data_IF_478741110561
#
_entry.id   IF_478741110561
#
_cell.length_a   1.000
_cell.length_b   1.000
_cell.length_c   1.000
_cell.angle_alpha   90.00
_cell.angle_beta   90.00
_cell.angle_gamma   90.00
#
_symmetry.space_group_name_H-M   'P 1'
#
loop_
_entity.id
_entity.type
_entity.pdbx_description
1 polymer ?
#
# COMPACT_ATOMS: atom_id res chain seq x y z
N UNK A 1 78.13 6.30 -25.71
CA UNK A 1 76.34 5.91 -26.36
C UNK A 1 76.31 7.02 -27.05
N UNK A 2 75.56 6.77 -28.15
CA UNK A 2 75.15 8.25 -28.76
C UNK A 2 74.09 8.90 -28.70
N UNK A 3 74.15 10.16 -28.54
CA UNK A 3 72.71 10.77 -28.07
C UNK A 3 71.48 10.43 -29.15
N UNK A 4 71.83 9.65 -29.74
CA UNK A 4 70.54 9.20 -30.67
C UNK A 4 69.74 7.97 -29.83
N UNK A 5 70.46 7.50 -29.22
CA UNK A 5 69.97 6.15 -28.37
C UNK A 5 69.37 6.51 -27.32
N UNK A 6 69.48 7.36 -26.15
CA UNK A 6 68.83 8.39 -25.37
C UNK A 6 67.80 8.93 -25.39
N UNK A 7 67.60 9.36 -26.81
CA UNK A 7 66.45 10.16 -26.85
C UNK A 7 65.21 9.18 -27.72
N UNK A 8 65.69 7.70 -27.94
CA UNK A 8 64.32 6.56 -28.32
C UNK A 8 64.35 6.62 -27.18
N UNK A 9 64.99 6.20 -25.93
CA UNK A 9 64.45 5.51 -24.52
C UNK A 9 63.59 6.45 -23.82
N UNK A 10 63.89 7.76 -23.74
CA UNK A 10 62.65 8.83 -23.48
C UNK A 10 61.88 8.25 -24.01
N UNK A 11 61.15 8.53 -25.56
CA UNK A 11 60.41 8.34 -26.17
C UNK A 11 59.87 6.97 -25.77
N UNK A 12 59.66 5.98 -25.82
CA UNK A 12 59.59 4.93 -25.39
C UNK A 12 58.96 4.89 -24.03
N UNK A 13 59.75 5.12 -22.98
CA UNK A 13 59.05 5.60 -21.72
C UNK A 13 58.06 6.33 -21.82
N UNK A 14 58.13 7.63 -22.25
CA UNK A 14 56.27 8.56 -22.76
C UNK A 14 55.40 7.64 -22.90
N UNK A 15 55.67 7.29 -24.18
CA UNK A 15 54.56 5.94 -25.04
C UNK A 15 54.56 4.82 -23.94
N UNK A 16 55.24 4.34 -22.94
CA UNK A 16 54.44 3.25 -22.02
C UNK A 16 53.66 4.11 -21.00
N UNK A 17 54.47 5.18 -20.45
CA UNK A 17 53.19 5.88 -19.61
C UNK A 17 52.10 6.82 -19.31
N UNK A 18 51.81 6.98 -21.58
CA UNK A 18 50.65 7.43 -22.07
C UNK A 18 49.76 5.58 -21.83
N UNK A 19 50.15 4.80 -22.58
CA UNK A 19 49.72 3.17 -22.11
C UNK A 19 49.21 3.35 -21.04
N UNK A 20 49.43 3.18 -19.90
CA UNK A 20 49.67 2.83 -18.89
C UNK A 20 48.26 3.86 -18.16
N UNK A 21 48.28 5.07 -18.49
CA UNK A 21 47.34 5.85 -18.24
C UNK A 21 46.22 6.00 -18.95
N UNK A 22 46.45 5.36 -20.17
CA UNK A 22 44.91 4.94 -21.03
C UNK A 22 44.25 3.68 -20.24
N UNK A 23 44.97 2.93 -20.14
CA UNK A 23 44.74 1.66 -18.89
C UNK A 23 43.62 2.16 -17.88
N UNK A 24 44.31 2.81 -16.70
CA UNK A 24 43.97 3.31 -15.55
C UNK A 24 42.71 4.17 -16.41
N UNK A 25 42.32 5.16 -17.08
CA UNK A 25 41.38 5.88 -17.14
C UNK A 25 40.09 4.81 -17.86
N UNK A 26 40.40 3.56 -18.70
CA UNK A 26 39.64 2.75 -19.15
C UNK A 26 39.22 1.68 -17.83
N UNK A 27 39.80 1.66 -17.31
CA UNK A 27 39.73 0.46 -15.87
C UNK A 27 38.83 1.43 -15.34
N UNK A 28 38.83 2.78 -14.97
CA UNK A 28 38.08 3.63 -14.20
C UNK A 28 36.50 4.27 -15.03
N UNK A 29 36.59 4.04 -16.34
CA UNK A 29 35.17 4.09 -16.76
C UNK A 29 34.67 2.67 -16.78
N UNK A 30 35.37 1.96 -17.01
CA UNK A 30 34.51 0.40 -16.92
C UNK A 30 34.45 0.19 -15.33
N UNK A 31 34.75 0.45 -14.33
CA UNK A 31 34.35 0.47 -12.92
C UNK A 31 33.59 1.36 -13.07
N UNK A 32 33.04 2.80 -13.27
CA UNK A 32 32.20 3.79 -13.17
C UNK A 32 30.75 2.89 -13.91
N UNK A 33 31.18 2.74 -15.24
CA UNK A 33 30.14 1.80 -15.75
C UNK A 33 29.44 0.71 -14.96
N UNK A 34 30.26 -0.52 -13.86
CA UNK A 34 29.86 -1.24 -13.61
C UNK A 34 29.18 -0.85 -12.29
N UNK A 35 29.92 0.13 -11.56
CA UNK A 35 28.93 1.04 -10.41
C UNK A 35 27.54 1.60 -10.96
N UNK A 36 27.63 2.57 -12.18
CA UNK A 36 26.21 2.68 -12.74
C UNK A 36 25.47 1.21 -12.57
N UNK A 37 25.70 0.39 -13.53
CA UNK A 37 24.83 -0.60 -13.56
C UNK A 37 24.47 -1.42 -12.30
N UNK A 38 25.75 -1.71 -11.73
CA UNK A 38 25.14 -1.94 -10.06
C UNK A 38 24.31 -1.14 -9.18
N UNK A 39 23.82 -0.13 -9.24
CA UNK A 39 22.74 0.78 -8.97
C UNK A 39 21.37 0.26 -9.38
N UNK A 40 21.29 -0.70 -8.30
CA UNK A 40 19.46 -0.94 -8.31
C UNK A 40 18.54 -1.85 -9.45
N UNK A 41 18.97 -2.98 -9.34
CA UNK A 41 18.23 -3.82 -9.99
C UNK A 41 18.41 -4.91 -9.26
N UNK A 42 17.37 -5.25 -8.42
CA UNK A 42 16.46 -5.87 -7.57
C UNK A 42 16.58 -7.76 -7.72
N UNK A 43 17.31 -8.32 -7.07
CA UNK A 43 17.33 -9.73 -7.25
C UNK A 43 16.27 -10.36 -7.38
N UNK A 44 15.37 -9.90 -7.34
CA UNK A 44 13.46 -10.24 -7.09
C UNK A 44 12.65 -9.78 -8.63
N UNK A 45 12.10 -10.80 -8.75
CA UNK A 45 10.68 -9.95 -9.76
C UNK A 45 9.77 -9.51 -9.42
N UNK A 46 9.06 -8.44 -10.11
CA UNK A 46 7.91 -8.42 -9.53
C UNK A 46 6.77 -8.88 -10.43
N UNK A 47 5.89 -9.83 -10.02
CA UNK A 47 4.89 -11.00 -10.75
C UNK A 47 3.56 -10.53 -9.69
N UNK A 48 2.59 -10.36 -10.26
CA UNK A 48 1.07 -10.93 -9.52
C UNK A 48 0.10 -10.87 -10.74
N UNK A 49 -1.15 -10.94 -10.35
CA UNK A 49 -2.12 -11.25 -11.20
C UNK A 49 -2.80 -9.76 -11.47
N UNK A 50 -2.93 -10.00 -13.21
CA UNK A 50 -2.79 -8.61 -13.68
C UNK A 50 -3.82 -8.74 -14.32
N UNK A 51 -5.08 -8.06 -13.96
CA UNK A 51 -6.61 -7.40 -15.08
C UNK A 51 -6.00 -7.16 -16.24
N UNK A 52 -6.37 -7.07 -17.49
CA UNK A 52 -6.28 -6.56 -18.61
C UNK A 52 -7.46 -5.46 -19.55
N UNK A 53 -8.37 -6.16 -18.68
CA UNK A 53 -9.81 -5.63 -19.13
C UNK A 53 -11.32 -5.26 -18.06
N UNK A 54 -12.43 -4.84 -17.66
CA UNK A 54 -13.15 -4.76 -16.86
C UNK A 54 -13.49 -5.96 -16.66
N UNK A 55 -13.88 -6.92 -17.50
CA UNK A 55 -14.55 -8.15 -17.91
C UNK A 55 -13.49 -9.55 -16.73
N UNK A 56 -12.40 -9.11 -16.45
CA UNK A 56 -11.37 -9.79 -15.88
C UNK A 56 -11.72 -9.95 -13.94
N UNK A 57 -12.62 -9.33 -13.67
CA UNK A 57 -13.40 -9.67 -12.59
C UNK A 57 -14.12 -10.71 -11.99
N UNK A 58 -14.19 -11.64 -13.27
CA UNK A 58 -14.69 -12.52 -13.25
C UNK A 58 -14.32 -13.77 -13.62
N UNK A 59 -12.94 -13.94 -12.74
CA UNK A 59 -11.89 -14.65 -12.57
C UNK A 59 -10.83 -14.50 -13.95
N UNK A 60 -10.64 -13.54 -14.79
CA UNK A 60 -9.92 -13.50 -16.30
C UNK A 60 -8.68 -12.99 -15.80
N UNK A 61 -8.22 -12.69 -14.67
CA UNK A 61 -7.06 -12.00 -13.91
C UNK A 61 -5.86 -12.94 -14.30
N UNK A 62 -4.51 -12.97 -14.92
CA UNK A 62 -3.57 -13.98 -15.03
C UNK A 62 -2.33 -13.30 -14.57
N UNK A 63 -1.57 -14.62 -13.72
CA UNK A 63 -0.19 -14.31 -13.29
C UNK A 63 0.73 -13.95 -14.69
N UNK A 64 1.60 -12.84 -13.88
CA UNK A 64 2.40 -12.23 -15.60
C UNK A 64 3.41 -11.17 -14.42
N UNK A 65 3.89 -10.82 -15.14
CA UNK A 65 5.09 -9.80 -14.75
C UNK A 65 5.12 -8.63 -14.94
N UNK A 66 4.88 -7.45 -14.38
CA UNK A 66 4.80 -6.26 -14.43
C UNK A 66 6.64 -5.46 -13.92
N UNK A 67 6.44 -3.93 -14.57
CA UNK A 67 7.26 -3.05 -13.90
C UNK A 67 6.71 -2.36 -13.03
N UNK A 68 7.09 -2.46 -11.80
CA UNK A 68 7.04 -1.78 -10.45
C UNK A 68 7.10 -0.06 -11.32
N UNK A 69 7.07 1.08 -9.99
CA UNK A 69 6.99 2.46 -10.10
C UNK A 69 8.86 2.19 -10.00
N UNK A 70 9.82 3.57 -10.87
CA UNK A 70 10.70 3.82 -10.84
C UNK A 70 11.21 3.75 -9.20
N UNK A 71 12.20 3.17 -8.62
CA UNK A 71 12.48 3.35 -7.48
C UNK A 71 13.14 5.05 -6.88
N UNK A 72 12.25 5.33 -5.86
CA UNK A 72 12.67 6.34 -4.71
C UNK A 72 13.25 6.38 -4.04
N UNK A 73 14.27 7.13 -2.92
CA UNK A 73 15.19 7.00 -1.83
C UNK A 73 13.81 6.90 -0.72
N UNK A 74 12.62 7.32 -1.02
CA UNK A 74 11.55 6.99 -0.03
C UNK A 74 11.11 6.22 -0.09
N UNK A 75 11.00 5.29 -1.00
CA UNK A 75 10.13 4.12 -1.16
C UNK A 75 10.63 2.87 0.06
N UNK A 76 9.83 1.64 -0.03
CA UNK A 76 10.08 0.53 0.39
C UNK A 76 9.73 -0.51 -0.72
N UNK A 77 10.44 -2.01 -0.65
CA UNK A 77 10.08 -3.05 -1.29
C UNK A 77 9.49 -4.06 -0.28
N UNK A 78 8.29 -4.63 -0.50
CA UNK A 78 7.70 -5.21 0.47
C UNK A 78 7.73 -6.35 -0.07
N UNK A 79 7.89 -7.45 0.29
CA UNK A 79 7.84 -8.96 -0.25
C UNK A 79 6.63 -9.47 0.49
N UNK A 80 5.35 -9.58 -0.35
CA UNK A 80 4.07 -9.93 0.42
C UNK A 80 3.67 -11.30 1.07
N UNK A 81 3.28 -11.07 2.04
CA UNK A 81 2.79 -12.52 2.83
C UNK A 81 0.84 -12.71 2.77
N UNK A 82 0.91 -12.10 2.31
CA UNK A 82 -0.80 -11.74 2.60
C UNK A 82 -1.27 -10.25 2.06
N UNK A 83 -2.41 -10.47 1.49
CA UNK A 83 -3.32 -9.40 0.86
C UNK A 83 -4.87 -9.72 1.22
N UNK A 84 -5.36 -8.80 2.22
CA UNK A 84 -6.91 -8.84 2.12
C UNK A 84 -7.48 -8.34 0.90
N UNK A 85 -9.04 -9.22 0.93
CA UNK A 85 -9.71 -9.19 -0.32
C UNK A 85 -10.96 -7.98 -0.01
N UNK A 86 -11.12 -6.54 -0.70
CA UNK A 86 -11.79 -6.26 -0.51
C UNK A 86 -13.00 -5.18 -1.30
N UNK A 87 -13.72 -5.02 -0.85
CA UNK A 87 -14.73 -4.62 -2.28
C UNK A 87 -14.67 -3.18 -3.39
N UNK A 88 -13.76 -2.65 -2.76
CA UNK A 88 -12.91 -1.86 -3.94
C UNK A 88 -11.91 -2.10 -4.85
N UNK A 89 -11.61 -3.46 -4.69
CA UNK A 89 -10.79 -4.36 -5.43
C UNK A 89 -11.06 -4.81 -6.52
N UNK A 90 -12.47 -4.77 -6.37
CA UNK A 90 -13.31 -5.24 -7.69
C UNK A 90 -14.36 -4.19 -8.37
N UNK A 91 -14.57 -3.20 -7.72
CA UNK A 91 -15.20 -1.80 -8.46
C UNK A 91 -13.90 -1.18 -9.12
N UNK A 92 -12.47 -1.34 -8.64
CA UNK A 92 -11.74 -0.74 -9.62
C UNK A 92 -11.22 -1.91 -10.94
N UNK A 93 -11.22 -3.31 -10.65
CA UNK A 93 -11.02 -4.29 -11.32
C UNK A 93 -12.20 -4.10 -12.62
N UNK A 94 -13.50 -3.48 -12.34
CA UNK A 94 -14.73 -3.49 -13.38
C UNK A 94 -14.38 -2.10 -13.86
N UNK A 95 -13.57 -1.03 -13.61
CA UNK A 95 -13.68 -0.07 -13.86
C UNK A 95 -14.74 0.99 -13.66
N UNK A 96 -15.77 0.24 -12.46
CA UNK A 96 -16.82 0.85 -11.76
C UNK A 96 -16.74 2.48 -11.55
N UNK A 97 -15.89 2.74 -10.83
CA UNK A 97 -15.06 4.28 -10.58
C UNK A 97 -14.57 4.94 -11.48
N UNK A 98 -14.66 4.50 -13.01
CA UNK A 98 -13.74 5.51 -13.72
C UNK A 98 -12.84 4.84 -14.50
N UNK A 99 -12.14 4.99 -15.33
CA UNK A 99 -11.27 4.06 -16.16
C UNK A 99 -10.00 3.86 -15.21
N UNK A 100 -9.71 2.64 -15.68
CA UNK A 100 -8.62 1.48 -14.56
C UNK A 100 -7.45 1.76 -15.70
N UNK A 101 -6.44 2.13 -15.41
CA UNK A 101 -5.04 1.68 -16.12
C UNK A 101 -4.69 0.48 -15.90
N UNK A 102 -5.22 -0.59 -17.18
CA UNK A 102 -4.67 -1.55 -17.35
C UNK A 102 -3.05 -1.50 -17.89
N UNK A 103 -3.19 -2.98 -17.55
CA UNK A 103 -2.90 -4.14 -17.01
C UNK A 103 -2.51 -3.29 -15.47
N UNK A 104 -4.00 -3.90 -14.56
CA UNK A 104 -3.86 -3.80 -13.48
C UNK A 104 -3.34 -4.64 -12.38
N UNK A 105 -2.83 -5.13 -11.15
CA UNK A 105 -2.69 -5.78 -9.95
C UNK A 105 -3.46 -5.21 -9.20
N UNK A 106 -4.72 -5.44 -8.68
CA UNK A 106 -5.19 -5.07 -7.17
C UNK A 106 -4.50 -5.27 -5.90
N UNK A 107 -5.88 -5.45 -4.79
CA UNK A 107 -5.45 -5.56 -3.64
C UNK A 107 -4.54 -4.36 -2.78
N UNK A 108 -4.78 -4.06 -1.45
CA UNK A 108 -4.81 -2.04 -0.73
C UNK A 108 -4.63 -3.03 0.85
N UNK A 109 -4.48 -4.26 1.19
CA UNK A 109 -4.79 -4.90 2.47
C UNK A 109 -3.25 -5.59 2.65
N UNK A 110 -2.38 -5.21 2.33
CA UNK A 110 -0.81 -5.78 2.27
C UNK A 110 -0.09 -5.82 3.27
N UNK A 111 0.31 -7.07 4.12
CA UNK A 111 1.16 -7.70 4.70
C UNK A 111 2.30 -8.10 4.17
N UNK A 112 3.34 -8.04 4.48
CA UNK A 112 4.74 -8.39 4.12
C UNK A 112 5.69 -7.98 5.17
N UNK A 113 7.45 -8.63 4.39
CA UNK A 113 8.45 -8.14 5.13
C UNK A 113 8.70 -7.03 4.22
N UNK A 114 9.66 -5.94 4.84
CA UNK A 114 10.21 -4.57 3.85
C UNK A 114 11.46 -6.01 3.56
N UNK A 115 11.75 -6.06 2.38
CA UNK A 115 12.71 -6.40 1.90
C UNK A 115 13.77 -5.58 1.07
N UNK A 116 13.62 -4.36 0.60
CA UNK A 116 14.30 -2.78 0.05
C UNK A 116 13.97 -1.68 0.87
N UNK A 117 14.66 -0.95 1.69
CA UNK A 117 14.66 0.46 1.90
C UNK A 117 15.36 1.62 1.57
N UNK A 118 14.50 2.74 1.49
CA UNK A 118 15.13 3.54 0.79
C UNK A 118 15.93 4.18 2.03
N UNK A 119 17.13 4.94 1.97
CA UNK A 119 18.41 5.63 2.55
C UNK A 119 16.95 6.80 3.33
N UNK A 120 15.63 7.51 2.83
CA UNK A 120 15.64 8.31 3.31
C UNK A 120 14.39 7.85 4.57
N UNK A 121 14.12 7.00 4.59
CA UNK A 121 13.06 6.09 5.57
C UNK A 121 14.15 5.61 6.85
N UNK A 122 13.39 6.13 8.10
CA UNK A 122 14.04 6.10 9.22
C UNK A 122 13.15 5.56 10.42
N UNK A 123 11.95 4.84 10.17
CA UNK A 123 10.94 4.46 10.81
C UNK A 123 10.87 2.82 10.77
N UNK A 124 11.30 1.62 9.33
CA UNK A 124 11.39 0.64 8.95
C UNK A 124 12.55 0.16 8.59
N UNK A 125 13.14 -0.56 8.96
CA UNK A 125 14.33 -1.43 8.12
C UNK A 125 14.06 -2.69 7.83
N UNK A 126 15.11 -2.91 6.61
CA UNK A 126 15.18 -4.36 6.14
C UNK A 126 14.60 -5.78 7.01
N UNK A 127 14.12 -6.66 6.53
CA UNK A 127 13.44 -7.26 7.41
C UNK A 127 12.19 -7.48 8.79
N UNK A 128 11.70 -6.25 8.67
CA UNK A 128 10.20 -5.50 9.55
C UNK A 128 9.35 -6.19 8.82
N UNK A 129 8.52 -6.79 9.82
CA UNK A 129 7.05 -7.27 9.52
C UNK A 129 6.01 -5.29 9.27
N UNK A 130 5.75 -5.32 8.27
CA UNK A 130 5.52 -4.17 7.36
C UNK A 130 4.01 -4.45 7.10
N UNK A 131 3.22 -3.55 6.64
CA UNK A 131 1.71 -3.56 5.93
C UNK A 131 1.66 -2.26 5.35
N UNK A 132 0.52 -1.85 4.16
CA UNK A 132 0.50 -0.84 3.64
C UNK A 132 -0.98 -0.86 3.18
N UNK A 133 -1.85 0.25 3.27
CA UNK A 133 -3.33 -0.10 3.45
C UNK A 133 -4.09 0.68 1.91
N UNK A 134 -4.47 1.24 1.46
CA UNK A 134 -5.28 1.95 0.31
C UNK A 134 -5.05 3.23 -0.71
N UNK A 135 -3.54 3.97 0.45
CA UNK A 135 -2.44 5.07 0.37
C UNK A 135 -1.30 4.95 -0.49
N UNK A 136 -0.73 5.39 -1.35
CA UNK A 136 0.53 4.82 -1.42
C UNK A 136 0.96 6.28 -1.94
N UNK A 137 0.56 7.38 -1.95
CA UNK A 137 1.18 8.93 -2.16
C UNK A 137 0.14 9.86 -2.17
N UNK A 138 0.97 11.16 -1.61
CA UNK A 138 -0.08 12.10 -1.52
C UNK A 138 0.78 13.65 -1.72
N UNK A 139 1.11 14.73 -1.72
CA UNK A 139 2.17 15.79 -2.00
C UNK A 139 2.89 15.97 -1.28
N UNK A 140 3.00 15.31 0.55
CA UNK A 140 3.80 15.20 1.63
C UNK A 140 5.03 16.61 1.59
N UNK A 141 4.30 17.86 0.59
CA UNK A 141 4.73 19.25 1.05
C UNK A 141 4.48 19.63 2.04
N UNK A 142 5.69 20.82 2.89
CA UNK A 142 5.20 21.02 4.44
C UNK A 142 4.39 22.12 3.98
N UNK A 143 4.00 22.92 3.19
CA UNK A 143 2.77 23.80 2.90
C UNK A 143 1.59 23.37 2.92
N UNK A 144 0.90 22.08 2.43
CA UNK A 144 -0.07 21.41 2.25
C UNK A 144 -0.35 20.80 3.74
N UNK A 145 -1.84 21.76 4.13
CA UNK A 145 -2.30 21.89 5.13
C UNK A 145 -2.43 20.35 5.95
N UNK A 146 -2.94 19.24 4.78
CA UNK A 146 -3.73 18.22 4.89
C UNK A 146 -2.79 17.12 5.52
N UNK A 147 -1.72 17.61 4.49
CA UNK A 147 -0.48 16.30 4.49
C UNK A 147 0.93 17.30 5.61
N UNK A 148 0.42 18.47 6.37
CA UNK A 148 1.38 19.02 7.33
C UNK A 148 0.45 18.45 8.76
N UNK A 149 -0.43 18.36 8.96
CA UNK A 149 -1.34 18.00 10.18
C UNK A 149 -2.04 16.32 10.04
N UNK A 150 -0.52 15.46 9.17
CA UNK A 150 -1.25 14.09 9.34
C UNK A 150 -2.37 13.53 8.42
N UNK A 151 -3.06 14.43 7.83
CA UNK A 151 -4.03 13.95 7.07
C UNK A 151 -4.28 13.67 5.47
N UNK A 152 -3.50 12.90 5.07
CA UNK A 152 -2.48 12.99 3.59
C UNK A 152 -3.65 12.05 2.74
N UNK A 153 -4.89 11.24 3.42
CA UNK A 153 -5.72 11.08 2.60
C UNK A 153 -6.78 12.11 2.13
N UNK A 154 -6.64 13.43 2.50
CA UNK A 154 -7.79 14.71 2.39
C UNK A 154 -6.64 15.61 1.43
N UNK A 155 -5.68 14.91 1.37
CA UNK A 155 -4.86 16.07 0.37
C UNK A 155 -5.63 16.06 -0.91
N UNK A 156 -5.50 17.47 -1.32
CA UNK A 156 -5.73 18.12 -2.43
C UNK A 156 -5.40 18.08 -3.86
N UNK A 157 -3.58 18.21 -3.47
CA UNK A 157 -2.48 18.29 -4.04
C UNK A 157 -2.45 17.21 -5.14
N UNK A 158 -2.10 15.99 -4.78
CA UNK A 158 -2.18 14.69 -4.91
C UNK A 158 -2.50 14.18 -4.27
N UNK A 159 -2.84 12.81 -4.69
CA UNK A 159 -3.02 11.63 -4.03
C UNK A 159 -3.05 10.26 -5.16
N UNK A 160 -2.03 8.82 -4.50
CA UNK A 160 -1.76 8.00 -5.84
C UNK A 160 -2.33 7.19 -4.27
N UNK A 161 -3.37 6.02 -5.41
CA UNK A 161 -3.54 5.09 -4.44
C UNK A 161 -2.78 4.30 -4.61
N UNK A 162 -2.89 2.68 -3.86
CA UNK A 162 -1.73 1.51 -4.10
C UNK A 162 -2.01 0.66 -5.21
N UNK A 163 -3.00 0.59 -6.08
CA UNK A 163 -3.19 0.15 -7.29
C UNK A 163 -3.93 1.39 -8.20
N UNK A 164 -4.03 1.01 -9.11
CA UNK A 164 -5.34 1.66 -10.13
C UNK A 164 -4.94 3.04 -10.65
N UNK A 165 -3.34 3.74 -9.98
CA UNK A 165 -2.94 4.67 -10.51
C UNK A 165 -1.98 5.23 -10.65
N UNK A 166 -1.63 6.47 -11.38
CA UNK A 166 -0.44 6.86 -12.13
C UNK A 166 0.25 7.85 -11.33
N UNK A 167 1.69 7.32 -10.81
CA UNK A 167 2.76 8.80 -10.55
C UNK A 167 2.73 9.38 -10.94
N UNK A 168 2.72 10.88 -10.72
CA UNK A 168 3.83 12.02 -11.37
C UNK A 168 4.76 11.96 -11.48
N UNK A 169 5.34 12.66 -12.62
CA UNK A 169 6.61 12.99 -13.11
C UNK A 169 7.25 11.01 -13.76
N UNK A 170 6.15 10.92 -14.86
CA UNK A 170 6.52 9.54 -15.50
C UNK A 170 7.25 8.24 -14.05
N UNK A 171 7.05 8.58 -13.06
CA UNK A 171 7.70 7.49 -12.16
C UNK A 171 7.00 6.66 -11.95
N UNK A 172 5.58 6.20 -13.04
CA UNK A 172 5.03 4.74 -13.27
C UNK A 172 3.34 4.37 -12.46
N UNK A 173 3.03 3.25 -12.82
CA UNK A 173 2.08 2.97 -12.05
C UNK A 173 1.65 2.33 -10.80
N UNK A 174 1.21 2.11 -10.36
CA UNK A 174 0.63 1.72 -9.09
C UNK A 174 0.45 0.36 -9.27
N UNK A 175 1.09 -0.51 -8.57
CA UNK A 175 0.78 -2.06 -8.61
C UNK A 175 0.26 -2.10 -7.25
N UNK A 176 -1.05 -2.98 -6.74
CA UNK A 176 -0.93 -3.63 -5.67
C UNK A 176 -0.70 -4.97 -5.02
N UNK A 177 -1.27 -5.20 -3.90
CA UNK A 177 -0.84 -6.65 -3.09
C UNK A 177 -1.09 -8.19 -3.74
N UNK A 178 -2.08 -8.58 -4.77
CA UNK A 178 -2.12 -9.61 -5.51
C UNK A 178 -1.09 -9.78 -6.46
N UNK A 179 -0.01 -9.71 -5.82
CA UNK A 179 1.66 -9.64 -6.36
C UNK A 179 2.91 -10.67 -5.23
N UNK A 180 3.83 -11.06 -5.61
CA UNK A 180 4.66 -11.32 -5.15
C UNK A 180 5.45 -10.04 -3.87
N UNK A 181 5.65 -8.98 -4.74
CA UNK A 181 6.12 -7.92 -4.25
C UNK A 181 5.36 -6.20 -4.53
N UNK A 182 5.07 -5.53 -3.85
CA UNK A 182 4.72 -4.43 -3.84
C UNK A 182 5.82 -3.08 -3.48
N UNK A 183 5.90 -2.14 -4.19
CA UNK A 183 6.89 -0.75 -4.02
C UNK A 183 5.85 0.16 -3.85
N UNK A 184 5.95 0.84 -2.77
CA UNK A 184 5.43 2.00 -2.27
C UNK A 184 6.12 3.03 -1.71
N UNK A 185 5.83 4.18 -1.26
CA UNK A 185 5.99 5.38 -0.41
C UNK A 185 6.47 4.49 0.81
N UNK A 186 7.56 5.21 1.73
CA UNK A 186 7.40 4.42 3.28
C UNK A 186 6.75 5.21 4.13
N UNK A 187 6.35 6.57 3.90
CA UNK A 187 5.50 7.10 4.40
C UNK A 187 3.94 6.58 5.31
N UNK A 188 3.61 5.23 4.13
CA UNK A 188 2.20 4.93 4.24
C UNK A 188 2.72 3.49 4.41
N UNK A 189 3.83 3.35 5.10
CA UNK A 189 4.23 2.00 5.57
C UNK A 189 4.21 1.64 6.84
N UNK A 190 3.45 0.90 7.49
CA UNK A 190 3.55 0.91 8.76
C UNK A 190 3.93 -0.42 9.45
N UNK A 191 4.17 -0.38 10.76
CA UNK A 191 4.83 -1.79 11.15
C UNK A 191 4.15 -2.38 11.74
N UNK A 192 3.56 -4.14 11.85
CA UNK A 192 2.43 -4.68 12.22
C UNK A 192 3.16 -5.36 13.67
N UNK A 193 2.53 -5.26 14.94
CA UNK A 193 2.41 -5.68 15.77
C UNK A 193 2.98 -7.04 15.99
N UNK A 194 3.66 -7.87 16.42
CA UNK A 194 4.24 -9.21 16.44
C UNK A 194 3.06 -9.90 17.39
N UNK A 195 1.97 -9.43 17.69
CA UNK A 195 0.85 -10.46 18.73
C UNK A 195 -0.15 -10.03 17.83
N UNK A 196 -0.21 -9.30 16.35
CA UNK A 196 -1.34 -9.40 15.63
C UNK A 196 -0.92 -10.29 14.58
N UNK A 197 -1.42 -11.56 14.14
CA UNK A 197 -1.65 -12.40 13.10
C UNK A 197 -1.85 -11.60 11.77
N UNK A 198 -0.66 -11.96 10.53
CA UNK A 198 -0.97 -11.58 9.26
C UNK A 198 -2.20 -11.46 8.62
N UNK A 199 -3.05 -12.30 8.53
CA UNK A 199 -4.54 -12.93 8.13
C UNK A 199 -5.39 -11.74 8.68
N UNK A 200 -4.96 -11.89 10.32
CA UNK A 200 -6.02 -10.80 10.56
C UNK A 200 -5.58 -8.98 10.73
N UNK A 201 -3.98 -8.52 10.48
CA UNK A 201 -3.80 -7.33 10.33
C UNK A 201 -4.07 -7.15 8.92
N UNK A 202 -3.84 -7.66 8.25
CA UNK A 202 -4.65 -7.70 6.49
C UNK A 202 -5.90 -6.52 6.55
N UNK A 203 -6.15 -7.18 6.40
CA UNK A 203 -7.99 -6.18 6.60
C UNK A 203 -8.30 -4.84 7.26
N UNK A 204 -7.46 -4.73 8.35
CA UNK A 204 -7.45 -3.75 9.33
C UNK A 204 -7.12 -2.32 8.85
N UNK A 205 -6.12 -2.95 7.69
CA UNK A 205 -5.38 -1.76 6.93
C UNK A 205 -5.87 -0.68 5.87
N UNK A 206 -7.29 -1.52 5.77
CA UNK A 206 -8.38 -0.79 4.68
C UNK A 206 -9.78 -0.78 5.26
N UNK A 207 -9.95 -2.18 5.49
CA UNK A 207 -11.79 -2.00 6.18
C UNK A 207 -11.95 -1.19 7.33
N UNK A 208 -10.73 -1.93 8.61
CA UNK A 208 -10.70 -1.68 9.97
C UNK A 208 -10.62 -0.03 9.98
N UNK A 209 -9.42 0.20 8.78
CA UNK A 209 -8.86 2.20 9.68
C UNK A 209 -9.88 2.50 8.89
N UNK A 210 -11.04 2.24 8.09
CA UNK A 210 -11.87 2.77 7.40
C UNK A 210 -13.12 3.35 8.41
N UNK A 211 -13.46 1.97 9.40
CA UNK A 211 -14.40 2.29 10.11
C UNK A 211 -13.76 2.67 11.80
N UNK A 212 -12.72 2.80 11.97
CA UNK A 212 -11.95 3.53 12.99
C UNK A 212 -11.69 4.55 13.11
N UNK A 213 -11.62 5.25 12.31
CA UNK A 213 -11.47 6.81 12.07
C UNK A 213 -12.37 7.51 12.47
N UNK A 214 -13.42 7.28 11.50
CA UNK A 214 -15.04 8.07 12.26
C UNK A 214 -15.21 7.56 13.69
N UNK A 215 -15.17 6.67 13.66
CA UNK A 215 -15.61 5.95 15.85
C UNK A 215 -14.71 7.32 16.65
N UNK A 216 -13.79 6.67 16.06
CA UNK A 216 -12.61 7.71 17.30
C UNK A 216 -12.83 9.11 17.09
N UNK A 217 -13.07 9.76 15.82
CA UNK A 217 -13.35 11.32 15.76
C UNK A 217 -14.49 11.92 16.32
N UNK A 218 -15.59 10.56 16.38
CA UNK A 218 -16.48 10.90 17.07
C UNK A 218 -16.59 10.35 18.25
N UNK A 219 -15.66 10.42 18.97
CA UNK A 219 -15.29 9.68 20.29
C UNK A 219 -16.18 8.85 21.05
N UNK A 220 -16.35 7.81 19.46
CA UNK A 220 -17.01 6.69 20.33
C UNK A 220 -16.47 6.17 21.67
N UNK A 221 -17.24 5.47 22.72
CA UNK A 221 -17.25 4.85 23.39
C UNK A 221 -18.29 5.18 24.69
N UNK A 222 -17.88 5.27 26.08
CA UNK A 222 -19.08 4.98 26.98
C UNK A 222 -20.22 6.11 27.40
N UNK A 223 -21.31 5.85 27.38
CA UNK A 223 -22.43 6.80 27.15
C UNK A 223 -22.81 6.71 25.33
N UNK A 224 -21.75 6.35 24.68
CA UNK A 224 -22.62 6.50 23.12
C UNK A 224 -23.00 5.35 23.46
N UNK A 225 -24.37 5.29 21.91
CA UNK A 225 -25.11 4.70 21.04
C UNK A 225 -24.67 4.59 20.17
N UNK A 226 -23.94 3.63 19.27
CA UNK A 226 -23.84 3.60 17.82
C UNK A 226 -24.62 2.70 17.28
N UNK A 227 -25.06 3.01 15.77
CA UNK A 227 -25.65 2.44 14.27
C UNK A 227 -24.61 2.03 13.60
N UNK A 228 -24.52 0.95 13.45
CA UNK A 228 -24.18 0.40 12.40
C UNK A 228 -24.54 -0.07 11.18
N UNK A 229 -24.60 0.91 9.95
CA UNK A 229 -25.58 0.66 8.70
C UNK A 229 -24.72 -0.53 7.71
N UNK A 230 -25.05 -1.32 7.69
CA UNK A 230 -24.82 -2.65 6.93
C UNK A 230 -23.99 -3.22 7.12
N UNK A 231 -24.36 -4.76 7.45
CA UNK A 231 -23.16 -5.47 8.84
C UNK A 231 -22.29 -6.42 7.29
N UNK A 232 -21.53 -5.51 6.80
CA UNK A 232 -20.92 -6.52 5.73
C UNK A 232 -19.14 -6.92 6.25
N UNK A 233 -17.92 -6.42 5.57
CA UNK A 233 -16.42 -6.51 5.72
C UNK A 233 -16.11 -5.28 6.71
N UNK A 234 -17.22 -3.75 6.53
CA UNK A 234 -16.32 -2.92 7.04
C UNK A 234 -17.00 -2.95 8.41
N UNK A 235 -18.78 -3.39 8.11
CA UNK A 235 -19.47 -3.28 9.68
C UNK A 235 -19.12 -4.25 10.44
N UNK A 236 -18.40 -5.47 9.89
CA UNK A 236 -18.40 -5.99 11.23
C UNK A 236 -17.12 -5.75 12.01
N UNK A 237 -16.41 -5.17 11.53
CA UNK A 237 -15.17 -4.47 12.34
C UNK A 237 -15.71 -3.03 13.32
N UNK A 238 -16.62 -2.04 12.87
CA UNK A 238 -17.38 -1.13 13.55
C UNK A 238 -17.89 -1.93 14.54
N UNK A 239 -18.59 -3.03 14.78
CA UNK A 239 -19.42 -3.39 15.52
C UNK A 239 -17.81 -3.87 16.74
N UNK A 240 -16.75 -4.81 15.94
CA UNK A 240 -16.14 -5.33 17.27
C UNK A 240 -15.06 -4.10 17.75
N UNK A 241 -15.12 -2.51 16.92
CA UNK A 241 -14.63 -1.66 17.51
C UNK A 241 -15.47 -0.92 18.08
N UNK A 242 -16.69 -0.56 18.23
CA UNK A 242 -17.51 0.16 19.05
C UNK A 242 -17.75 -0.62 20.13
N UNK A 243 -17.74 -2.19 20.61
CA UNK A 243 -18.00 -2.61 21.76
C UNK A 243 -16.17 -2.17 22.28
N UNK A 244 -14.87 -2.75 21.82
CA UNK A 244 -14.01 -2.45 22.39
C UNK A 244 -13.60 -0.82 22.94
N UNK A 245 -14.09 0.00 22.19
CA UNK A 245 -14.17 1.27 22.49
C UNK A 245 -15.00 1.57 23.92
N UNK A 246 -15.62 0.45 24.04
CA UNK A 246 -17.11 0.71 25.82
C UNK A 246 -17.65 2.06 25.22
N UNK A 247 -18.89 1.31 24.01
CA UNK A 247 -19.72 2.44 23.51
C UNK A 247 -21.03 1.17 24.25
N UNK A 248 -21.43 1.77 25.34
CA UNK A 248 -22.88 1.92 26.11
C UNK A 248 -24.11 0.91 25.24
N UNK A 249 -24.27 0.91 23.61
CA UNK A 249 -24.78 0.30 23.05
C UNK A 249 -24.43 0.45 21.71
N UNK A 250 -24.45 -1.25 21.14
CA UNK A 250 -24.06 -1.09 19.56
C UNK A 250 -25.13 -1.92 18.75
N UNK A 251 -26.16 -1.00 17.94
CA UNK A 251 -27.11 -1.56 17.23
C UNK A 251 -26.57 -1.96 15.55
N UNK A 252 -26.23 -3.19 14.51
CA UNK A 252 -26.38 -3.52 13.91
C UNK A 252 -27.60 -3.24 12.82
N UNK A 253 -27.55 -2.49 11.66
CA UNK A 253 -29.01 -2.46 11.04
C UNK A 253 -28.33 -3.09 9.49
N UNK A 254 -29.28 -3.49 9.52
CA UNK A 254 -29.16 -4.23 7.91
C UNK A 254 -30.43 -4.65 7.31
N UNK A 255 -30.42 -4.80 5.98
CA UNK A 255 -31.93 -5.33 5.26
C UNK A 255 -32.59 -6.64 5.79
N UNK A 256 -32.01 -8.01 5.90
CA UNK A 256 -32.48 -9.08 6.40
C UNK A 256 -31.77 -9.78 7.58
N UNK A 257 -32.59 -10.31 8.22
CA UNK A 257 -32.12 -10.88 9.45
C UNK A 257 -30.87 -11.88 9.49
N UNK A 258 -30.99 -12.44 8.60
CA UNK A 258 -29.28 -13.34 8.46
C UNK A 258 -28.20 -13.25 8.74
N UNK A 259 -27.76 -11.92 8.96
CA UNK A 259 -26.85 -11.68 9.84
C UNK A 259 -27.11 -11.24 11.49
N UNK A 260 -27.86 -11.22 11.72
CA UNK A 260 -28.62 -11.16 13.46
C UNK A 260 -27.44 -12.10 13.94
N UNK A 261 -27.56 -12.99 13.82
CA UNK A 261 -26.73 -14.53 14.89
C UNK A 261 -24.83 -13.43 14.77
N UNK A 262 -24.71 -13.36 13.88
CA UNK A 262 -23.34 -13.21 13.99
C UNK A 262 -23.43 -11.98 14.25
N UNK A 263 -23.83 -10.98 13.82
CA UNK A 263 -23.85 -9.39 14.80
C UNK A 263 -23.96 -9.78 15.90
N UNK A 264 -24.89 -10.35 16.82
CA UNK A 264 -24.79 -10.11 18.34
C UNK A 264 -23.83 -11.06 18.74
N UNK A 265 -22.93 -12.00 18.17
CA UNK A 265 -22.09 -13.11 18.43
C UNK A 265 -20.49 -12.28 18.26
N UNK A 266 -20.47 -11.16 17.64
CA UNK A 266 -19.33 -9.98 17.25
C UNK A 266 -19.74 -8.78 18.28
N UNK A 267 -20.55 -8.87 19.19
CA UNK A 267 -20.99 -8.10 20.19
C UNK A 267 -21.73 -6.70 20.09
N UNK A 268 -22.69 -6.67 19.20
CA UNK A 268 -23.86 -6.18 19.11
C UNK A 268 -25.10 -6.32 19.90
N UNK A 269 -25.58 -5.56 20.74
CA UNK A 269 -26.28 -5.58 21.71
C UNK A 269 -28.19 -5.58 20.93
N UNK A 270 -27.79 -5.23 19.46
CA UNK A 270 -29.33 -5.45 19.21
C UNK A 270 -29.03 -5.21 17.40
N UNK A 271 -29.98 -5.77 16.70
CA UNK A 271 -30.01 -5.62 15.46
C UNK A 271 -31.20 -5.37 14.84
N UNK A 272 -31.16 -4.52 13.63
CA UNK A 272 -32.55 -4.05 12.80
C UNK A 272 -32.64 -4.60 11.93
N UNK A 273 -33.38 -5.13 11.18
CA UNK A 273 -33.44 -6.23 9.55
C UNK A 273 -34.69 -5.59 9.42
N UNK A 274 -34.49 -4.60 8.40
CA UNK A 274 -35.44 -3.19 7.55
C UNK A 274 -35.93 -4.09 6.50
N UNK A 275 -35.97 -4.71 5.62
CA UNK A 275 -36.81 -5.64 4.95
C UNK A 275 -37.31 -6.45 5.36
N UNK A 276 -37.14 -7.50 6.62
CA UNK A 276 -38.04 -8.32 7.25
C UNK A 276 -39.14 -7.72 8.51
N UNK A 277 -38.70 -6.51 9.17
CA UNK A 277 -39.53 -5.65 9.95
C UNK A 277 -40.03 -4.56 9.40
N UNK A 278 -41.32 -4.23 8.31
CA UNK A 278 -41.67 -2.96 7.58
C UNK A 278 -42.09 -2.04 8.75
N UNK A 279 -42.45 -2.57 10.38
CA UNK A 279 -42.83 -1.11 11.18
C UNK A 279 -41.13 -1.07 11.98
N UNK A 280 -40.22 -1.35 11.67
CA UNK A 280 -38.39 -1.02 12.28
C UNK A 280 -38.32 0.19 12.55
N UNK A 281 -38.95 1.50 12.48
CA UNK A 281 -38.95 2.85 12.34
C UNK A 281 -39.72 3.26 13.29
N UNK A 282 -41.10 2.78 13.55
CA UNK A 282 -41.76 2.90 14.89
C UNK A 282 -41.20 1.97 15.66
N UNK A 283 -40.63 0.84 15.82
CA UNK A 283 -39.83 0.35 16.85
C UNK A 283 -39.30 0.44 17.52
N UNK A 284 -37.71 1.44 16.57
CA UNK A 284 -36.72 1.72 16.87
C UNK A 284 -36.21 3.23 16.99
N UNK A 285 -37.53 4.01 17.15
CA UNK A 285 -37.69 5.43 16.99
C UNK A 285 -36.77 5.28 18.43
N UNK A 286 -35.83 6.85 18.17
CA UNK A 286 -35.20 7.10 19.50
C UNK A 286 -34.42 6.31 19.85
N UNK A 287 -34.00 4.97 19.45
CA UNK A 287 -33.00 3.74 20.00
C UNK A 287 -31.61 4.05 19.76
N UNK A 288 -31.32 5.05 19.39
CA UNK A 288 -29.71 5.52 19.26
C UNK A 288 -29.83 7.08 20.23
N UNK A 289 -30.92 7.23 20.87
CA UNK A 289 -30.35 8.41 21.43
C UNK A 289 -30.08 8.21 22.68
#
# INVERSE_FOLDING_TARGET
MSPSGVKNTLNGFKAWLNLVNVIIWYSSILLLAKLAKSTMATDYVFEGWLGSSPEDVNGGMKWGTFEPKKWQEDDIDIQISHCGVCGSDLHVLRSGWGNTPYPCCVGHEIVGKAVRVGRNIKHVKAGDRVGVGPQALSCLQPDCYECSSGHENYCKRLVVHTYGSVYPDDVGKSYGGYANYNRTNGRFVVKIPEELPSEIAAPLLCAGLTVYTPLRDNECGPGKSVGIVGVGGLGHFAILFAKALGADKVVGISRKASKKSDALALGADQYIATEDDTQWHLKNAASLI
#
